data_IF_926015307861
#
_entry.id   IF_926015307861
#
_cell.length_a   1.000
_cell.length_b   1.000
_cell.length_c   1.000
_cell.angle_alpha   90.00
_cell.angle_beta   90.00
_cell.angle_gamma   90.00
#
_symmetry.space_group_name_H-M   'P 1'
#
loop_
_entity.id
_entity.type
_entity.pdbx_description
1 polymer ?
#
# COMPACT_ATOMS: atom_id res chain seq x y z
N UNK A 1 15.14 21.28 -25.89
CA UNK A 1 15.32 19.95 -26.25
C UNK A 1 16.45 19.15 -25.06
N UNK A 2 16.80 19.70 -24.05
CA UNK A 2 17.84 19.32 -22.79
C UNK A 2 16.33 19.17 -21.89
N UNK A 3 15.62 19.76 -21.44
CA UNK A 3 14.70 20.17 -19.86
C UNK A 3 13.43 19.07 -20.74
N UNK A 4 13.38 18.75 -21.69
CA UNK A 4 12.55 17.27 -22.43
C UNK A 4 12.73 16.04 -21.77
N UNK A 5 14.24 15.97 -21.97
CA UNK A 5 15.16 14.77 -22.55
C UNK A 5 14.85 14.16 -20.24
N UNK A 6 15.61 15.47 -19.32
CA UNK A 6 15.55 15.34 -17.94
C UNK A 6 14.02 15.00 -17.79
N UNK A 7 13.18 15.54 -18.16
CA UNK A 7 11.30 15.37 -17.48
C UNK A 7 11.12 14.04 -18.19
N UNK A 8 11.69 13.27 -18.84
CA UNK A 8 11.11 11.80 -19.62
C UNK A 8 12.13 10.60 -18.50
N UNK A 9 13.24 11.18 -18.46
CA UNK A 9 14.22 10.41 -16.94
C UNK A 9 13.54 9.96 -15.99
N UNK A 10 12.95 11.81 -15.36
CA UNK A 10 12.36 11.28 -13.78
C UNK A 10 11.29 10.95 -13.89
N UNK A 11 10.13 10.72 -15.16
CA UNK A 11 9.07 10.13 -15.25
C UNK A 11 9.37 8.34 -15.40
N UNK A 12 10.42 8.35 -15.95
CA UNK A 12 10.74 6.84 -16.06
C UNK A 12 11.01 5.94 -15.05
N UNK A 13 11.85 6.73 -13.89
CA UNK A 13 12.40 6.46 -12.48
C UNK A 13 10.86 6.83 -11.52
N UNK A 14 9.69 6.86 -11.59
CA UNK A 14 8.41 6.92 -10.98
C UNK A 14 8.18 5.56 -10.97
N UNK A 15 8.64 5.23 -9.54
CA UNK A 15 8.19 3.18 -9.31
C UNK A 15 6.91 3.62 -9.16
N UNK A 16 5.84 2.50 -9.15
CA UNK A 16 4.75 2.34 -9.07
C UNK A 16 4.38 1.90 -7.46
N UNK A 17 4.00 3.29 -7.10
CA UNK A 17 3.64 3.14 -5.67
C UNK A 17 2.94 2.03 -5.08
N UNK A 18 3.07 0.55 -4.80
CA UNK A 18 2.77 -0.46 -4.75
C UNK A 18 1.47 0.08 -3.29
N UNK A 19 0.55 0.41 -4.06
CA UNK A 19 -0.87 0.90 -2.87
C UNK A 19 -1.02 -0.30 -1.88
N UNK A 20 -0.29 -1.32 -1.67
CA UNK A 20 -1.04 -2.39 -0.67
C UNK A 20 -1.39 -1.71 0.61
N UNK A 21 -2.64 -1.84 0.58
CA UNK A 21 -3.40 -1.51 2.33
C UNK A 21 -3.29 -2.55 3.01
N UNK A 22 -2.29 -2.96 4.26
CA UNK A 22 -2.51 -3.41 5.61
C UNK A 22 -3.68 -3.26 6.43
N UNK A 23 -4.18 -4.46 6.83
CA UNK A 23 -5.12 -3.98 8.18
C UNK A 23 -4.69 -5.35 9.47
N UNK A 24 -4.65 -5.06 10.45
CA UNK A 24 -4.21 -5.67 11.84
C UNK A 24 -4.98 -5.41 12.87
N UNK A 25 -5.54 -5.70 13.95
CA UNK A 25 -5.93 -5.61 14.91
C UNK A 25 -5.47 -5.82 16.13
N UNK A 26 -5.10 -5.32 16.97
CA UNK A 26 -4.07 -5.05 18.16
C UNK A 26 -4.86 -6.17 19.24
N UNK A 27 -3.74 -5.98 20.25
CA UNK A 27 -4.71 -7.09 21.52
C UNK A 27 -5.76 -6.23 22.04
N UNK A 28 -6.05 -4.84 21.95
CA UNK A 28 -7.15 -4.32 22.46
C UNK A 28 -8.54 -4.26 21.79
N UNK A 29 -8.54 -4.98 20.55
CA UNK A 29 -9.49 -5.14 19.66
C UNK A 29 -9.84 -3.63 18.38
N UNK A 30 -8.44 -2.71 18.64
CA UNK A 30 -8.55 -1.39 17.54
C UNK A 30 -7.58 -1.74 16.34
N UNK A 31 -8.55 -1.62 14.86
CA UNK A 31 -8.24 -1.98 13.56
C UNK A 31 -7.39 -1.30 13.07
N UNK A 32 -6.25 -1.17 13.27
CA UNK A 32 -5.28 -0.21 12.24
C UNK A 32 -5.57 -0.30 10.90
N UNK A 33 -4.91 0.48 10.03
CA UNK A 33 -4.33 0.79 8.63
C UNK A 33 -3.07 1.16 8.18
N UNK A 34 -2.19 0.80 7.47
CA UNK A 34 -1.03 1.32 6.89
C UNK A 34 -0.81 0.61 5.72
N UNK A 35 -0.24 1.57 4.42
CA UNK A 35 0.53 1.07 3.55
C UNK A 35 1.63 0.50 3.54
N UNK A 36 2.33 0.64 4.24
CA UNK A 36 3.63 0.29 4.91
C UNK A 36 3.96 -0.95 5.55
N UNK A 37 3.99 -2.48 5.38
CA UNK A 37 3.81 -3.50 6.39
C UNK A 37 5.06 -3.56 7.23
N UNK A 38 6.34 -2.13 7.07
CA UNK A 38 7.66 -2.53 7.55
C UNK A 38 6.90 -1.66 9.35
N UNK A 39 5.84 -0.69 8.77
CA UNK A 39 4.93 0.49 10.09
C UNK A 39 4.48 -0.60 10.70
N UNK A 40 3.97 -1.68 10.01
CA UNK A 40 3.14 -3.00 11.20
C UNK A 40 4.35 -3.28 12.42
N UNK A 41 4.07 -3.55 14.09
CA UNK A 41 4.94 -4.00 14.58
C UNK A 41 5.06 -5.48 14.43
N UNK A 42 5.94 -5.81 14.78
CA UNK A 42 6.81 -7.41 14.55
C UNK A 42 5.34 -8.98 15.06
N UNK A 43 4.73 -8.14 16.27
CA UNK A 43 3.45 -9.25 16.65
C UNK A 43 2.52 -9.33 15.55
N UNK A 44 2.35 -8.11 14.77
CA UNK A 44 0.92 -8.15 14.32
C UNK A 44 1.57 -7.98 12.80
N UNK A 45 2.46 -8.24 12.46
CA UNK A 45 2.97 -7.96 10.96
C UNK A 45 2.98 -9.46 10.33
N UNK A 46 2.82 -10.29 11.25
CA UNK A 46 2.82 -11.71 10.35
C UNK A 46 1.07 -12.22 10.55
N UNK A 47 0.18 -11.57 11.40
CA UNK A 47 -1.14 -11.56 10.94
C UNK A 47 -1.79 -10.55 10.30
N UNK A 48 -1.39 -9.52 9.71
CA UNK A 48 -1.52 -8.40 8.93
C UNK A 48 -2.47 -9.04 7.97
N UNK A 49 -3.67 -8.17 7.69
CA UNK A 49 -4.55 -8.72 6.18
C UNK A 49 -3.91 -7.85 4.87
N UNK A 50 -3.21 -8.34 3.89
CA UNK A 50 -3.45 -7.26 2.78
C UNK A 50 -4.44 -7.14 2.06
N UNK A 51 -5.36 -5.94 2.11
CA UNK A 51 -6.39 -5.62 1.78
C UNK A 51 -6.02 -5.30 0.04
N UNK A 52 -6.39 -6.02 -0.80
CA UNK A 52 -6.22 -5.54 -2.25
C UNK A 52 -7.49 -4.61 -2.56
N UNK A 53 -7.18 -4.14 -4.26
CA UNK A 53 -7.84 -3.26 -4.85
C UNK A 53 -9.98 -3.63 -4.13
N UNK A 54 -10.63 -2.90 -3.94
CA UNK A 54 -11.82 -2.78 -3.22
C UNK A 54 -12.52 -3.37 -4.82
N UNK A 55 -13.11 -4.60 -4.18
CA UNK A 55 -13.83 -5.99 -4.95
C UNK A 55 -14.98 -4.63 -5.67
N UNK A 56 -15.55 -4.90 -6.50
CA UNK A 56 -17.03 -4.37 -7.39
C UNK A 56 -18.32 -5.26 -6.60
N UNK A 57 -19.29 -4.86 -5.41
CA UNK A 57 -20.16 -5.73 -5.54
C UNK A 57 -20.66 -6.30 -6.79
N UNK A 58 -20.62 -7.35 -6.89
CA UNK A 58 -21.93 -8.16 -8.05
C UNK A 58 -23.56 -7.57 -7.77
N UNK A 59 -24.17 -7.01 -8.34
CA UNK A 59 -25.45 -6.66 -8.51
C UNK A 59 -26.16 -8.20 -8.88
N UNK A 60 -27.18 -8.05 -7.79
CA UNK A 60 -27.84 -9.34 -7.59
C UNK A 60 -28.61 -9.03 -8.92
#
# INVERSE_FOLDING_TARGET
MKPLLLAAIVLALAAPADAALYRWVDKSGVTYYTSEREAIPEPYRASAQKLDAPTPRTPE
#
